data_IF_963351674659
#
_entry.id   IF_963351674659
#
_cell.length_a   1.000
_cell.length_b   1.000
_cell.length_c   1.000
_cell.angle_alpha   90.00
_cell.angle_beta   90.00
_cell.angle_gamma   90.00
#
_symmetry.space_group_name_H-M   'P 1'
#
loop_
_entity.id
_entity.type
_entity.pdbx_description
1 polymer ?
#
# COMPACT_ATOMS: atom_id res chain seq x y z
N UNK A 1 -12.23 78.19 7.65
CA UNK A 1 -11.20 77.40 6.70
C UNK A 1 -10.19 76.61 6.77
N UNK A 2 -9.99 75.46 6.77
CA UNK A 2 -8.96 74.61 6.34
C UNK A 2 -8.04 74.52 6.62
N UNK A 3 -7.58 73.12 7.63
CA UNK A 3 -6.61 72.23 7.30
C UNK A 3 -5.48 72.14 8.16
N UNK A 4 -4.60 71.52 8.51
CA UNK A 4 -4.07 70.36 8.08
C UNK A 4 -3.75 69.11 8.65
N UNK A 5 -4.20 68.38 8.30
CA UNK A 5 -3.98 66.75 8.35
C UNK A 5 -2.54 66.40 7.64
N UNK A 6 -1.30 66.54 8.14
CA UNK A 6 -0.07 66.58 8.01
C UNK A 6 0.65 66.01 9.11
N UNK A 7 0.54 65.45 9.88
CA UNK A 7 1.01 64.55 11.10
C UNK A 7 1.86 63.31 10.89
N UNK A 8 0.92 62.54 10.17
CA UNK A 8 1.09 60.80 9.78
C UNK A 8 1.56 60.29 8.30
N UNK A 9 2.46 60.66 8.17
CA UNK A 9 2.88 60.35 7.26
C UNK A 9 4.48 59.64 6.42
N UNK A 10 5.67 60.07 7.20
CA UNK A 10 6.56 59.57 7.16
C UNK A 10 7.37 58.32 7.74
N UNK A 11 6.49 57.58 8.73
CA UNK A 11 7.06 56.37 9.14
C UNK A 11 7.13 55.17 8.91
N UNK A 12 6.01 55.45 7.68
CA UNK A 12 5.88 53.98 7.05
C UNK A 12 6.31 53.33 5.50
N UNK A 13 7.50 54.04 5.18
CA UNK A 13 7.93 53.76 3.86
C UNK A 13 9.23 53.39 3.52
N UNK A 14 9.74 52.70 4.98
CA UNK A 14 10.80 51.65 4.96
C UNK A 14 10.64 50.47 4.82
N UNK A 15 9.28 49.57 5.01
CA UNK A 15 9.48 48.30 5.68
C UNK A 15 8.71 47.72 4.29
N UNK A 16 8.90 48.30 3.16
CA UNK A 16 7.93 47.70 2.19
C UNK A 16 8.86 46.57 0.54
N UNK A 17 9.98 46.62 1.15
CA UNK A 17 10.90 46.54 0.32
C UNK A 17 11.85 44.87 0.35
N UNK A 18 11.12 44.55 1.25
CA UNK A 18 12.15 42.65 1.70
C UNK A 18 11.26 41.69 2.00
N UNK A 19 9.90 41.87 1.44
CA UNK A 19 8.58 40.85 1.81
C UNK A 19 8.54 39.96 0.52
N UNK A 20 9.05 40.47 -0.73
CA UNK A 20 8.70 40.23 -1.64
C UNK A 20 9.58 39.19 -2.72
N UNK A 21 10.36 38.70 -2.40
CA UNK A 21 11.57 37.30 -2.66
C UNK A 21 11.23 36.29 -1.93
N UNK A 22 11.01 35.96 -0.48
CA UNK A 22 11.07 34.74 -0.07
C UNK A 22 9.01 34.06 -0.57
N UNK A 23 8.64 34.66 -1.16
CA UNK A 23 6.94 34.29 -1.39
C UNK A 23 6.48 32.94 -2.71
N UNK A 24 6.82 33.44 -3.47
CA UNK A 24 7.28 32.85 -4.63
C UNK A 24 7.42 31.19 -4.60
N UNK A 25 8.31 30.77 -3.71
CA UNK A 25 9.50 29.25 -3.91
C UNK A 25 8.57 28.59 -2.94
N UNK A 26 7.81 29.29 -2.14
CA UNK A 26 6.87 27.96 -1.37
C UNK A 26 5.88 27.70 -2.07
N UNK A 27 5.33 28.65 -2.86
CA UNK A 27 3.90 27.80 -3.35
C UNK A 27 4.28 27.33 -4.53
N UNK A 28 5.13 26.58 -4.95
CA UNK A 28 5.53 25.89 -6.66
C UNK A 28 6.02 24.50 -5.82
N UNK A 29 6.26 24.30 -4.02
CA UNK A 29 6.67 23.12 -3.84
C UNK A 29 5.23 22.23 -3.20
N UNK A 30 4.07 23.53 -3.41
CA UNK A 30 2.92 22.97 -2.08
C UNK A 30 1.80 22.46 -3.86
N UNK A 31 2.11 22.31 -5.13
CA UNK A 31 1.58 21.65 -6.05
C UNK A 31 1.97 20.46 -6.29
N UNK A 32 3.03 20.27 -6.17
CA UNK A 32 3.78 19.26 -7.09
C UNK A 32 3.60 17.65 -5.86
N UNK A 33 2.58 18.12 -5.17
CA UNK A 33 2.13 16.82 -3.77
C UNK A 33 1.13 16.32 -4.08
N UNK A 34 -0.15 16.71 -5.18
CA UNK A 34 -1.10 16.46 -5.39
C UNK A 34 -1.92 15.53 -6.65
N UNK A 35 -0.77 15.31 -7.39
CA UNK A 35 -0.99 14.64 -8.40
C UNK A 35 -0.67 13.13 -7.98
N UNK A 36 -0.09 12.46 -7.12
CA UNK A 36 0.38 11.07 -6.98
C UNK A 36 -1.18 10.36 -6.16
N UNK A 37 -2.19 10.69 -5.37
CA UNK A 37 -2.95 10.33 -5.01
C UNK A 37 -4.22 10.17 -5.87
N UNK A 38 -4.86 11.46 -6.77
CA UNK A 38 -5.63 10.96 -7.13
C UNK A 38 -5.48 9.95 -8.24
N UNK A 39 -4.58 9.73 -9.25
CA UNK A 39 -4.49 9.27 -10.24
C UNK A 39 -4.21 7.28 -9.70
N UNK A 40 -3.32 7.06 -8.67
CA UNK A 40 -3.42 5.73 -7.89
C UNK A 40 -4.59 5.75 -7.45
N UNK A 41 -5.72 6.21 -6.57
CA UNK A 41 -6.92 6.38 -6.24
C UNK A 41 -8.12 5.82 -7.35
N UNK A 42 -8.00 6.57 -8.62
CA UNK A 42 -8.69 5.83 -9.71
C UNK A 42 -8.47 5.29 -10.16
N UNK A 43 -6.93 4.76 -10.49
CA UNK A 43 -6.31 3.31 -10.85
C UNK A 43 -6.98 1.95 -9.64
N UNK A 44 -6.69 2.53 -8.71
CA UNK A 44 -7.32 1.66 -7.61
C UNK A 44 -8.69 1.18 -7.68
N UNK A 45 -9.62 2.29 -7.77
CA UNK A 45 -11.10 2.04 -8.04
C UNK A 45 -11.69 0.97 -9.09
N UNK A 46 -10.63 1.26 -10.60
CA UNK A 46 -10.82 0.64 -11.55
C UNK A 46 -10.40 -0.54 -11.53
N UNK A 47 -9.60 -1.07 -10.85
CA UNK A 47 -8.98 -2.26 -10.55
C UNK A 47 -9.86 -3.31 -9.69
N UNK A 48 -10.24 -2.52 -8.96
CA UNK A 48 -11.60 -3.11 -7.40
C UNK A 48 -12.69 -3.17 -8.66
N UNK A 49 -13.13 -2.58 -9.35
CA UNK A 49 -14.46 -2.85 -10.14
C UNK A 49 -13.84 -3.94 -11.09
N UNK A 50 -13.00 -4.77 -11.26
CA UNK A 50 -13.12 -5.64 -12.40
C UNK A 50 -12.28 -6.83 -11.32
N UNK A 51 -12.44 -6.38 -10.34
CA UNK A 51 -11.91 -7.80 -8.96
C UNK A 51 -12.94 -9.09 -9.16
N UNK A 52 -12.83 -10.10 -9.68
CA UNK A 52 -13.39 -11.42 -9.18
C UNK A 52 -12.98 -11.95 -8.20
N UNK A 53 -14.10 -11.89 -7.45
CA UNK A 53 -13.67 -13.24 -6.14
C UNK A 53 -12.92 -14.66 -6.46
N UNK A 54 -12.22 -15.08 -6.28
CA UNK A 54 -11.80 -16.18 -6.66
C UNK A 54 -12.88 -17.87 -6.16
N UNK A 55 -13.13 -18.77 -6.57
CA UNK A 55 -14.10 -19.74 -6.00
C UNK A 55 -13.08 -20.52 -4.87
N UNK A 56 -11.98 -21.10 -4.94
CA UNK A 56 -10.85 -21.67 -4.29
C UNK A 56 -10.52 -20.50 -2.90
N UNK A 57 -11.29 -19.45 -3.18
CA UNK A 57 -10.67 -18.49 -1.68
C UNK A 57 -12.00 -18.53 -0.71
N UNK A 58 -11.48 -19.45 0.63
CA UNK A 58 -12.49 -19.60 1.39
C UNK A 58 -13.18 -18.56 1.96
N UNK A 59 -14.72 -18.91 2.40
CA UNK A 59 -15.52 -18.20 2.65
C UNK A 59 -15.53 -16.82 3.69
N UNK A 60 -14.63 -17.10 4.24
CA UNK A 60 -13.66 -16.17 5.61
C UNK A 60 -13.08 -15.19 5.39
N UNK A 61 -12.19 -15.19 4.02
CA UNK A 61 -11.55 -14.14 3.25
C UNK A 61 -11.92 -13.78 2.09
N UNK A 62 -13.17 -13.62 1.75
CA UNK A 62 -13.82 -13.22 0.37
C UNK A 62 -14.29 -11.51 0.66
N UNK A 63 -14.52 -11.40 2.13
CA UNK A 63 -15.11 -9.71 2.40
C UNK A 63 -13.97 -9.55 2.85
N UNK A 64 -14.01 -8.48 1.69
CA UNK A 64 -13.08 -7.30 1.42
C UNK A 64 -11.64 -7.63 0.35
N UNK A 65 -11.70 -8.75 -0.06
CA UNK A 65 -10.67 -9.30 -1.05
C UNK A 65 -10.62 -8.07 -2.37
N UNK A 66 -11.78 -8.01 -3.00
CA UNK A 66 -11.48 -7.03 -4.02
C UNK A 66 -11.10 -5.42 -3.28
N UNK A 67 -11.11 -5.11 -1.92
CA UNK A 67 -11.15 -3.65 -1.54
C UNK A 67 -9.24 -3.77 -0.98
N UNK A 68 -8.80 -5.01 -1.27
CA UNK A 68 -7.14 -5.51 -1.16
C UNK A 68 -6.27 -4.51 -2.32
N UNK A 69 -5.43 -4.31 -2.23
CA UNK A 69 -4.49 -3.70 -3.24
C UNK A 69 -4.15 -4.55 -4.35
N UNK A 70 -4.04 -4.65 -5.44
CA UNK A 70 -3.34 -5.55 -6.04
C UNK A 70 -2.10 -6.85 -5.51
N UNK A 71 -1.04 -6.11 -5.12
CA UNK A 71 0.13 -6.97 -4.58
C UNK A 71 -0.45 -8.09 -3.70
N UNK A 72 -1.45 -7.54 -2.56
CA UNK A 72 -2.08 -8.68 -1.59
C UNK A 72 -2.80 -9.71 -2.66
N UNK A 73 -3.59 -8.75 -3.01
CA UNK A 73 -4.52 -9.84 -4.01
C UNK A 73 -3.95 -11.04 -4.86
N UNK A 74 -2.43 -10.60 -5.32
CA UNK A 74 -1.53 -11.40 -6.15
C UNK A 74 -1.05 -12.53 -5.33
N UNK A 75 -0.69 -11.63 -3.69
CA UNK A 75 0.06 -13.03 -2.68
C UNK A 75 -0.98 -14.18 -2.15
N UNK A 76 -2.01 -13.63 -2.01
CA UNK A 76 -3.18 -14.61 -1.48
C UNK A 76 -3.29 -15.90 -2.91
N UNK A 77 -3.67 -15.13 -4.33
CA UNK A 77 -3.85 -16.08 -4.97
C UNK A 77 -1.88 -16.76 -5.17
N UNK A 78 -1.06 -16.40 -5.27
CA UNK A 78 0.13 -17.25 -5.49
C UNK A 78 0.05 -18.27 -4.02
N UNK A 79 -0.22 -17.74 -3.21
CA UNK A 79 -0.20 -18.44 -1.69
C UNK A 79 -1.17 -19.51 -1.67
N UNK A 80 -2.15 -19.23 -2.23
CA UNK A 80 -3.36 -20.76 -2.42
C UNK A 80 -3.24 -21.77 -3.66
N UNK A 81 -2.28 -21.22 -4.37
CA UNK A 81 -1.73 -22.26 -5.58
C UNK A 81 -0.68 -22.85 -4.45
N UNK A 82 -0.01 -22.31 -4.14
CA UNK A 82 1.17 -23.12 -3.54
C UNK A 82 0.66 -24.05 -2.31
N UNK A 83 -0.36 -23.37 -1.44
CA UNK A 83 -0.72 -24.44 -1.11
C UNK A 83 -1.29 -25.67 -1.67
N UNK A 84 -2.05 -25.87 -2.39
CA UNK A 84 -2.67 -26.68 -3.61
C UNK A 84 -1.68 -27.36 -4.03
N UNK A 85 -0.71 -27.36 -4.24
CA UNK A 85 0.47 -28.06 -4.91
C UNK A 85 0.78 -29.52 -3.98
N UNK A 86 0.23 -30.49 -4.86
CA UNK A 86 0.67 -31.76 -4.16
C UNK A 86 2.03 -32.34 -4.77
N UNK A 87 2.94 -31.66 -5.35
CA UNK A 87 4.04 -32.19 -5.87
C UNK A 87 4.23 -33.69 -6.96
N UNK A 88 3.26 -34.17 -7.11
CA UNK A 88 2.97 -35.64 -7.26
C UNK A 88 3.51 -36.63 -6.68
N UNK A 89 2.89 -38.11 -6.60
CA UNK A 89 3.85 -39.52 -6.20
C UNK A 89 5.32 -39.55 -7.08
N UNK A 90 6.52 -38.63 -5.89
CA UNK A 90 7.60 -39.49 -6.24
C UNK A 90 8.15 -40.83 -6.87
N UNK A 91 8.80 -40.79 -8.11
CA UNK A 91 9.16 -42.19 -8.95
C UNK A 91 10.20 -42.71 -8.07
N UNK A 92 11.71 -42.30 -7.16
CA UNK A 92 12.03 -42.80 -6.19
C UNK A 92 12.99 -42.13 -5.47
N UNK A 93 13.68 -42.64 -4.36
CA UNK A 93 13.99 -41.30 -3.05
C UNK A 93 14.82 -40.40 -4.03
N UNK A 94 15.33 -39.93 -4.75
CA UNK A 94 16.16 -39.22 -5.32
C UNK A 94 14.99 -37.57 -5.82
N UNK A 95 13.93 -38.36 -6.10
CA UNK A 95 12.89 -37.32 -6.64
C UNK A 95 11.97 -36.73 -5.15
N UNK A 96 11.87 -37.68 -4.40
CA UNK A 96 11.57 -37.37 -2.97
C UNK A 96 12.26 -36.18 -2.40
N UNK A 97 13.83 -36.60 -2.49
CA UNK A 97 14.72 -35.39 -1.42
C UNK A 97 14.63 -34.36 -2.62
N UNK A 98 14.71 -34.12 -4.15
CA UNK A 98 14.42 -33.45 -4.45
C UNK A 98 13.08 -32.59 -4.58
N UNK A 99 11.84 -32.31 -4.49
CA UNK A 99 10.76 -32.30 -4.09
C UNK A 99 10.69 -31.75 -2.71
N UNK A 100 11.09 -32.16 -1.61
CA UNK A 100 11.49 -31.65 -0.30
C UNK A 100 12.19 -30.41 -0.31
N UNK A 101 13.28 -30.11 -1.23
CA UNK A 101 14.36 -29.30 -0.94
C UNK A 101 13.23 -28.10 -1.94
N UNK A 102 12.30 -28.36 -2.87
CA UNK A 102 11.80 -27.42 -3.87
C UNK A 102 10.81 -26.88 -3.02
N UNK A 103 10.48 -27.51 -1.58
CA UNK A 103 8.99 -27.43 -1.52
C UNK A 103 9.77 -26.41 -0.15
N UNK A 104 10.75 -26.69 0.63
CA UNK A 104 11.30 -25.93 1.57
C UNK A 104 11.67 -24.26 1.31
N UNK A 105 12.01 -24.30 -0.18
CA UNK A 105 12.84 -23.20 -0.90
C UNK A 105 11.19 -22.28 -1.34
N UNK A 106 10.15 -22.72 -1.35
CA UNK A 106 8.82 -22.17 -1.91
C UNK A 106 8.76 -21.60 -0.53
N UNK A 107 8.28 -22.65 0.57
CA UNK A 107 7.89 -22.24 1.72
C UNK A 107 8.69 -20.90 2.16
N UNK A 108 10.12 -20.56 2.06
CA UNK A 108 11.11 -19.87 2.67
C UNK A 108 10.41 -18.38 1.76
N UNK A 109 10.12 -18.74 0.56
CA UNK A 109 10.23 -17.20 -0.29
C UNK A 109 8.57 -17.10 -0.05
N UNK A 110 7.51 -17.40 0.66
CA UNK A 110 6.51 -17.49 0.81
C UNK A 110 6.01 -16.34 1.98
N UNK A 111 6.88 -17.20 3.05
CA UNK A 111 7.56 -16.66 4.16
C UNK A 111 8.24 -15.02 4.27
N UNK A 112 8.87 -15.02 3.56
CA UNK A 112 9.54 -13.46 3.26
C UNK A 112 8.57 -12.66 2.55
N UNK A 113 7.80 -12.89 1.56
CA UNK A 113 6.99 -12.47 1.14
C UNK A 113 5.94 -11.69 1.85
N UNK A 114 5.17 -12.67 2.49
CA UNK A 114 4.06 -12.13 3.68
C UNK A 114 4.52 -11.19 4.37
N UNK A 115 6.16 -11.42 5.01
CA UNK A 115 6.72 -10.76 6.36
C UNK A 115 6.98 -9.58 5.33
N UNK A 116 7.50 -8.56 4.49
CA UNK A 116 7.11 -7.88 3.65
C UNK A 116 6.23 -7.03 3.41
N UNK A 117 4.87 -7.64 3.51
CA UNK A 117 3.20 -7.29 2.98
C UNK A 117 2.95 -7.31 4.53
N UNK A 118 3.05 -7.52 5.69
CA UNK A 118 2.84 -7.61 7.00
C UNK A 118 3.35 -6.26 7.05
N UNK A 119 4.60 -5.69 7.29
CA UNK A 119 5.54 -4.45 6.95
C UNK A 119 4.96 -2.86 6.62
N UNK A 120 4.81 -3.80 4.91
CA UNK A 120 4.17 -1.84 3.93
C UNK A 120 2.73 -2.19 4.33
N UNK A 121 2.08 -2.65 5.06
CA UNK A 121 0.73 -2.64 5.54
C UNK A 121 0.59 -2.78 7.07
N UNK A 122 1.70 -2.45 7.37
CA UNK A 122 1.78 -2.26 9.47
C UNK A 122 1.26 -0.63 9.20
N UNK A 123 0.61 -0.20 10.27
CA UNK A 123 0.37 0.89 11.60
C UNK A 123 -0.39 1.81 10.69
N UNK A 124 -0.33 3.05 11.37
CA UNK A 124 -1.56 4.21 11.80
C UNK A 124 -2.01 4.54 9.54
N UNK A 125 -0.89 4.93 8.96
CA UNK A 125 -1.14 5.29 7.53
C UNK A 125 -1.52 4.05 6.86
N UNK A 126 -2.04 2.82 7.00
CA UNK A 126 -2.51 1.71 6.48
C UNK A 126 -4.16 1.55 6.57
N UNK A 127 -4.87 1.73 5.68
CA UNK A 127 -6.14 1.62 5.28
C UNK A 127 -6.33 0.13 6.60
N UNK A 128 -7.53 0.58 7.60
CA UNK A 128 -7.91 -0.70 8.85
C UNK A 128 -8.68 -1.40 8.10
N UNK A 129 -9.14 -1.69 7.26
CA UNK A 129 -9.76 -2.56 6.42
C UNK A 129 -8.75 -3.56 5.95
N UNK A 130 -7.78 -3.23 5.09
CA UNK A 130 -6.88 -3.86 4.84
C UNK A 130 -5.94 -4.37 5.76
N UNK A 131 -5.79 -3.91 6.81
CA UNK A 131 -4.84 -4.58 7.94
C UNK A 131 -5.84 -5.34 8.82
N UNK A 132 -7.10 -5.44 9.18
CA UNK A 132 -8.21 -5.86 9.56
C UNK A 132 -8.20 -7.28 9.03
N UNK A 133 -8.30 -7.42 7.46
CA UNK A 133 -8.26 -8.23 6.15
C UNK A 133 -6.68 -9.00 6.82
N UNK A 134 -5.79 -8.77 6.59
CA UNK A 134 -4.65 -8.94 6.57
C UNK A 134 -4.42 -10.09 8.00
N UNK A 135 -4.82 -9.08 8.99
CA UNK A 135 -4.89 -10.02 10.50
C UNK A 135 -5.92 -11.46 10.44
N UNK A 136 -6.96 -11.67 9.90
CA UNK A 136 -7.93 -12.82 9.18
C UNK A 136 -6.86 -13.58 9.03
N UNK A 137 -6.43 -13.54 7.78
CA UNK A 137 -6.08 -14.14 6.89
C UNK A 137 -4.37 -14.59 7.44
N UNK A 138 -3.71 -13.77 7.68
CA UNK A 138 -2.30 -14.46 8.59
C UNK A 138 -2.88 -15.51 9.70
N UNK A 139 -4.11 -14.89 10.53
CA UNK A 139 -4.37 -16.33 11.41
C UNK A 139 -4.48 -17.47 11.14
N UNK A 140 -4.61 -17.83 9.97
CA UNK A 140 -4.87 -19.25 9.14
C UNK A 140 -3.54 -19.40 8.81
N UNK A 141 -3.17 -18.11 8.31
CA UNK A 141 -1.60 -19.02 7.71
C UNK A 141 -0.19 -18.86 8.63
N UNK A 142 -0.09 -18.11 9.90
CA UNK A 142 0.98 -18.43 10.27
C UNK A 142 0.76 -19.76 10.98
N UNK A 143 0.03 -20.71 11.25
CA UNK A 143 0.03 -22.13 11.17
C UNK A 143 0.75 -22.59 10.23
N UNK A 144 1.04 -22.33 9.07
CA UNK A 144 1.47 -22.92 8.27
C UNK A 144 2.88 -22.36 7.65
N UNK A 145 3.15 -21.24 7.99
CA UNK A 145 3.93 -19.94 7.64
C UNK A 145 5.08 -20.00 9.20
#
# INVERSE_FOLDING_TARGET
MRTDTARTAAAALRAAALLSAGAAMALAMACSRSGAGAAGEAAATAAAAQCEIPQWLQPPHRDGFCALPADLRGFVRDYEEFKAFSGGEPADAAAMESLAREHERRVGEQRARWSQLRIRYAGDAADPAVSRWMQRYGQEQDRFL
#
